data_IF_186449442545
#
_entry.id   IF_186449442545
#
_cell.length_a   1.000
_cell.length_b   1.000
_cell.length_c   1.000
_cell.angle_alpha   90.00
_cell.angle_beta   90.00
_cell.angle_gamma   90.00
#
_symmetry.space_group_name_H-M   'P 1'
#
loop_
_entity.id
_entity.type
_entity.pdbx_description
1 polymer ?
#
# COMPACT_ATOMS: atom_id res chain seq x y z
N UNK A 1 21.32 2.58 -2.29
CA UNK A 1 20.94 0.63 -2.73
C UNK A 1 19.66 1.03 -1.89
N UNK A 2 19.36 0.94 -2.73
CA UNK A 2 17.83 0.01 -2.27
C UNK A 2 17.80 -1.00 -1.59
N UNK A 3 17.07 -1.15 -0.56
CA UNK A 3 16.98 -2.49 0.28
C UNK A 3 16.06 -3.59 -0.61
N UNK A 4 16.46 -4.65 -0.53
CA UNK A 4 15.52 -5.90 -0.66
C UNK A 4 13.87 -5.70 0.20
N UNK A 5 12.96 -5.45 -0.26
CA UNK A 5 11.50 -5.60 0.01
C UNK A 5 11.27 -6.59 -0.06
N UNK A 6 11.79 -7.57 1.48
CA UNK A 6 11.48 -8.89 1.81
C UNK A 6 10.14 -9.30 1.66
N UNK A 7 9.25 -10.61 1.10
CA UNK A 7 7.53 -10.22 0.62
C UNK A 7 7.28 -10.83 2.49
N UNK A 8 6.35 -10.81 3.29
CA UNK A 8 5.73 -11.47 3.95
C UNK A 8 5.29 -12.16 3.52
N UNK A 9 6.13 -13.85 4.16
CA UNK A 9 5.76 -15.14 4.48
C UNK A 9 4.21 -15.19 5.66
N UNK A 10 3.06 -15.66 4.91
CA UNK A 10 1.46 -15.80 5.35
C UNK A 10 0.75 -15.96 4.90
N UNK A 11 0.47 -16.77 3.06
CA UNK A 11 -0.63 -16.48 2.70
C UNK A 11 -0.47 -18.32 2.01
N UNK A 12 0.39 -19.05 3.11
CA UNK A 12 0.62 -20.56 2.86
C UNK A 12 -0.14 -20.95 3.91
N UNK A 13 -1.33 -20.44 4.75
CA UNK A 13 -1.73 -21.00 5.70
C UNK A 13 -3.74 -21.20 5.23
N UNK A 14 -4.16 -19.86 4.54
CA UNK A 14 -5.47 -20.10 4.17
C UNK A 14 -6.17 -21.14 2.67
N UNK A 15 -4.97 -21.14 1.91
CA UNK A 15 -5.15 -22.28 1.45
C UNK A 15 -4.89 -23.44 1.35
N UNK A 16 -4.79 -23.71 2.75
CA UNK A 16 -4.21 -25.12 3.55
C UNK A 16 -6.40 -25.52 3.72
N UNK A 17 -6.78 -24.51 4.28
CA UNK A 17 -7.93 -25.33 5.20
C UNK A 17 -9.46 -25.00 3.91
N UNK A 18 -9.48 -24.01 3.45
CA UNK A 18 -10.46 -24.30 2.32
C UNK A 18 -10.10 -25.81 1.47
N UNK A 19 -9.11 -26.28 0.92
CA UNK A 19 -8.63 -27.29 0.34
C UNK A 19 -8.53 -28.58 0.96
N UNK A 20 -8.46 -28.44 2.81
CA UNK A 20 -8.44 -30.27 4.11
C UNK A 20 -9.71 -30.18 4.00
N UNK A 21 -11.00 -29.86 4.17
CA UNK A 21 -12.11 -30.14 4.48
C UNK A 21 -13.20 -31.11 3.48
N UNK A 22 -12.73 -30.87 2.10
CA UNK A 22 -13.93 -31.52 0.79
C UNK A 22 -13.02 -32.19 0.03
N UNK A 23 -11.34 -32.63 0.43
CA UNK A 23 -10.72 -33.24 -0.88
C UNK A 23 -10.01 -34.55 0.21
N UNK A 24 -10.46 -35.18 1.64
CA UNK A 24 -10.47 -36.15 2.36
C UNK A 24 -10.76 -37.50 1.89
N UNK A 25 -9.88 -37.68 1.13
CA UNK A 25 -9.81 -39.25 0.48
C UNK A 25 -10.85 -40.12 1.00
N UNK A 26 -11.75 -41.07 -0.27
CA UNK A 26 -11.95 -42.36 0.33
C UNK A 26 -11.06 -43.34 -0.80
N UNK A 27 -10.81 -44.29 0.07
CA UNK A 27 -9.94 -45.25 -0.69
C UNK A 27 -8.16 -44.78 -0.90
N UNK A 28 -7.52 -44.68 0.32
CA UNK A 28 -5.79 -45.52 0.39
C UNK A 28 -5.89 -46.44 1.35
N UNK A 29 -6.69 -47.52 0.39
CA UNK A 29 -6.34 -48.96 1.22
C UNK A 29 -7.25 -50.19 0.10
N UNK A 30 -7.13 -50.42 -1.24
CA UNK A 30 -6.49 -51.66 -1.33
C UNK A 30 -5.59 -52.03 -2.51
N UNK A 31 -4.78 -53.01 -2.32
CA UNK A 31 -3.76 -53.16 -3.77
C UNK A 31 -4.33 -54.25 -4.64
N UNK A 32 -5.40 -53.70 -4.93
CA UNK A 32 -5.76 -54.47 -6.34
C UNK A 32 -6.28 -54.14 -7.49
N UNK A 33 -5.90 -54.87 -8.60
CA UNK A 33 -6.12 -54.21 -10.17
C UNK A 33 -8.07 -54.54 -10.14
N UNK A 34 -8.39 -53.54 -9.62
CA UNK A 34 -10.09 -53.31 -9.80
C UNK A 34 -10.01 -52.78 -11.65
N UNK A 35 -10.61 -54.14 -12.50
CA UNK A 35 -11.01 -53.42 -13.72
C UNK A 35 -11.52 -51.73 -13.95
N UNK A 36 -10.44 -51.42 -14.75
CA UNK A 36 -10.69 -49.55 -15.36
C UNK A 36 -12.29 -49.92 -15.89
N UNK A 37 -13.81 -49.55 -15.62
CA UNK A 37 -14.52 -49.74 -16.00
C UNK A 37 -14.55 -48.10 -16.80
N UNK A 38 -14.82 -47.90 -18.14
CA UNK A 38 -14.91 -46.66 -19.00
C UNK A 38 -15.33 -45.17 -18.02
N UNK A 39 -15.78 -45.51 -16.95
CA UNK A 39 -17.06 -44.54 -15.88
C UNK A 39 -16.07 -43.95 -15.11
N UNK A 40 -15.16 -44.64 -14.76
CA UNK A 40 -13.76 -44.40 -14.45
C UNK A 40 -13.03 -43.25 -14.30
N UNK A 41 -12.75 -43.38 -15.73
CA UNK A 41 -11.90 -42.58 -16.56
C UNK A 41 -12.60 -41.17 -16.71
N UNK A 42 -13.86 -41.10 -17.18
CA UNK A 42 -15.14 -40.25 -17.52
C UNK A 42 -14.88 -39.34 -15.89
N UNK A 43 -15.25 -40.28 -14.91
CA UNK A 43 -15.13 -38.68 -13.78
C UNK A 43 -13.58 -38.51 -13.44
N UNK A 44 -12.40 -38.96 -13.57
CA UNK A 44 -11.19 -38.53 -13.57
C UNK A 44 -10.41 -37.73 -14.22
N UNK A 45 -11.56 -37.72 -15.97
CA UNK A 45 -11.15 -36.42 -16.69
C UNK A 45 -12.16 -35.24 -16.33
N UNK A 46 -13.48 -35.12 -15.81
CA UNK A 46 -14.36 -34.32 -15.14
C UNK A 46 -13.33 -33.58 -13.71
N UNK A 47 -12.82 -34.49 -13.41
CA UNK A 47 -12.07 -34.13 -12.03
C UNK A 47 -10.54 -33.42 -12.19
N UNK A 48 -10.17 -33.50 -12.99
CA UNK A 48 -8.73 -32.89 -13.79
C UNK A 48 -9.11 -31.41 -14.63
N UNK A 49 -10.14 -31.47 -15.54
CA UNK A 49 -10.67 -30.48 -15.88
C UNK A 49 -11.44 -29.36 -14.94
N UNK A 50 -12.12 -30.02 -14.00
CA UNK A 50 -12.35 -28.61 -12.13
C UNK A 50 -11.43 -27.90 -11.95
N UNK A 51 -10.20 -29.40 -11.30
CA UNK A 51 -9.01 -28.61 -11.40
C UNK A 51 -8.35 -27.57 -12.37
N UNK A 52 -8.29 -27.89 -13.32
CA UNK A 52 -7.66 -26.79 -14.16
C UNK A 52 -8.29 -25.50 -14.08
N UNK A 53 -9.13 -25.33 -14.05
CA UNK A 53 -10.10 -24.09 -14.06
C UNK A 53 -9.87 -23.59 -12.80
N UNK A 54 -9.97 -24.08 -11.54
CA UNK A 54 -10.15 -23.63 -9.95
C UNK A 54 -8.29 -22.97 -10.18
N UNK A 55 -7.39 -23.87 -11.04
CA UNK A 55 -5.37 -23.42 -11.07
C UNK A 55 -5.24 -21.93 -11.38
N UNK A 56 -6.33 -22.09 -12.90
CA UNK A 56 -6.22 -21.07 -13.73
C UNK A 56 -7.42 -19.77 -13.26
N UNK A 57 -7.98 -19.62 -12.52
CA UNK A 57 -8.48 -19.29 -11.80
C UNK A 57 -8.15 -18.39 -10.39
N UNK A 58 -7.15 -18.89 -9.88
CA UNK A 58 -6.21 -18.66 -8.81
C UNK A 58 -4.98 -18.31 -9.14
N UNK A 59 -4.69 -18.32 -10.51
CA UNK A 59 -3.66 -17.80 -10.69
C UNK A 59 -3.88 -16.48 -11.46
N UNK A 60 -4.77 -16.50 -11.89
CA UNK A 60 -5.47 -14.99 -12.41
C UNK A 60 -5.99 -14.12 -11.07
N UNK A 61 -6.64 -14.73 -9.77
CA UNK A 61 -6.80 -13.48 -8.77
C UNK A 61 -5.73 -13.50 -8.22
N UNK A 62 -4.56 -14.23 -8.17
CA UNK A 62 -2.94 -13.92 -7.56
C UNK A 62 -2.20 -12.54 -8.96
N UNK A 63 -2.43 -12.56 -10.01
CA UNK A 63 -1.44 -11.70 -10.86
C UNK A 63 -2.64 -10.32 -10.86
N UNK A 64 -3.76 -10.45 -10.66
CA UNK A 64 -4.63 -9.52 -10.62
C UNK A 64 -4.54 -8.45 -9.75
N UNK A 65 -4.44 -9.43 -8.20
CA UNK A 65 -3.94 -8.69 -7.15
C UNK A 65 -2.43 -7.84 -7.27
N UNK A 66 -1.84 -8.81 -7.71
CA UNK A 66 0.07 -8.22 -7.80
C UNK A 66 -0.53 -6.81 -8.97
N UNK A 67 -0.97 -6.45 -9.63
CA UNK A 67 -1.43 -6.03 -10.40
C UNK A 67 -2.04 -4.36 -9.59
N UNK A 68 -3.28 -4.80 -8.87
CA UNK A 68 -4.16 -3.62 -8.80
C UNK A 68 -3.07 -3.18 -7.52
N UNK A 69 -1.84 -3.95 -6.99
CA UNK A 69 -1.11 -3.68 -5.76
C UNK A 69 0.16 -2.19 -6.32
N UNK A 70 0.29 -3.03 -7.72
CA UNK A 70 1.05 -2.11 -8.37
C UNK A 70 0.72 -0.49 -9.16
N UNK A 71 -0.21 -0.79 -9.43
CA UNK A 71 -1.25 0.21 -9.88
C UNK A 71 -1.32 1.70 -8.82
N UNK A 72 -1.99 0.38 -7.69
CA UNK A 72 -2.34 2.06 -5.98
C UNK A 72 -0.54 2.34 -5.85
N UNK A 73 0.41 2.02 -5.93
CA UNK A 73 1.62 2.42 -5.97
C UNK A 73 2.28 3.21 -6.71
N UNK A 74 1.65 2.93 -7.74
CA UNK A 74 2.03 3.65 -8.89
C UNK A 74 1.30 5.19 -8.35
N UNK A 75 0.36 5.21 -8.37
CA UNK A 75 -0.62 6.43 -8.02
C UNK A 75 -0.02 7.26 -6.58
N UNK A 76 0.22 6.24 -5.80
CA UNK A 76 0.74 6.41 -4.44
C UNK A 76 2.24 7.99 -4.40
N UNK A 77 2.99 6.80 -5.67
CA UNK A 77 4.34 7.59 -5.55
C UNK A 77 4.07 8.94 -6.51
N UNK A 78 3.17 9.08 -7.81
CA UNK A 78 3.07 10.42 -8.21
C UNK A 78 2.22 11.16 -7.61
N UNK A 79 1.49 11.12 -6.47
CA UNK A 79 1.13 11.82 -5.46
C UNK A 79 2.31 12.44 -4.67
N UNK A 80 2.85 11.48 -3.62
CA UNK A 80 4.06 11.76 -3.06
C UNK A 80 4.87 13.03 -4.07
N UNK A 81 5.50 12.55 -5.43
CA UNK A 81 6.12 13.26 -6.15
C UNK A 81 5.44 14.80 -5.96
N UNK A 82 3.95 14.85 -6.48
CA UNK A 82 3.29 16.18 -6.46
C UNK A 82 3.44 16.99 -5.22
N UNK A 83 3.23 16.42 -3.73
CA UNK A 83 3.38 17.16 -2.76
C UNK A 83 4.42 17.33 -2.26
N UNK A 84 5.79 16.82 -2.87
CA UNK A 84 6.82 16.90 -2.29
C UNK A 84 7.47 18.24 -3.12
N UNK A 85 7.05 18.64 -4.15
CA UNK A 85 6.98 19.78 -5.12
C UNK A 85 6.62 20.81 -4.51
N UNK A 86 5.53 20.69 -4.15
CA UNK A 86 4.23 21.21 -3.50
C UNK A 86 4.73 22.16 -1.95
N UNK A 87 5.39 21.32 -1.42
CA UNK A 87 6.33 21.57 -0.08
C UNK A 87 7.62 22.57 -0.70
N UNK A 88 8.45 21.74 -1.09
CA UNK A 88 9.11 22.81 -2.01
C UNK A 88 8.85 24.07 -1.96
N UNK A 89 7.91 24.42 -3.50
CA UNK A 89 7.77 25.94 -3.63
C UNK A 89 7.17 26.52 -2.21
N UNK A 90 6.15 25.85 -1.22
CA UNK A 90 5.82 26.85 -0.16
C UNK A 90 6.86 27.31 0.65
N UNK A 91 7.91 26.31 1.37
CA UNK A 91 9.54 26.40 1.83
C UNK A 91 9.91 27.69 1.28
N UNK A 92 10.39 27.95 -0.21
CA UNK A 92 10.94 28.59 -0.97
C UNK A 92 10.17 30.10 -0.93
N UNK A 93 8.95 30.10 -0.78
CA UNK A 93 7.91 31.17 -0.83
C UNK A 93 8.05 31.72 0.88
N UNK A 94 7.94 30.71 1.64
CA UNK A 94 8.20 30.96 2.80
C UNK A 94 9.57 31.80 3.12
N UNK A 95 10.48 31.38 3.17
CA UNK A 95 12.24 32.23 2.93
C UNK A 95 11.64 33.51 1.99
N UNK A 96 11.32 33.25 1.01
CA UNK A 96 11.47 34.95 0.03
C UNK A 96 10.70 36.19 1.25
N UNK A 97 10.00 35.27 1.68
CA UNK A 97 8.61 36.28 2.12
C UNK A 97 9.57 36.78 3.68
N UNK A 98 9.85 36.03 4.46
CA UNK A 98 10.78 36.31 5.59
C UNK A 98 12.08 36.97 4.92
N UNK A 99 13.02 36.48 4.44
CA UNK A 99 13.90 37.43 3.48
C UNK A 99 13.59 39.06 3.92
N UNK A 100 11.96 39.18 2.66
CA UNK A 100 11.88 40.47 2.37
C UNK A 100 11.49 40.98 3.82
N UNK A 101 10.66 40.17 4.78
CA UNK A 101 10.27 40.94 6.01
C UNK A 101 11.50 41.66 6.81
N UNK A 102 13.02 40.63 6.95
CA UNK A 102 13.51 40.64 7.51
C UNK A 102 14.31 42.05 7.39
N UNK A 103 14.23 42.31 5.65
CA UNK A 103 15.13 43.44 5.08
C UNK A 103 14.05 44.36 5.55
N UNK A 104 12.78 44.51 5.65
CA UNK A 104 11.99 45.88 5.65
C UNK A 104 12.37 46.25 7.35
N UNK A 105 12.52 44.90 8.15
CA UNK A 105 12.35 45.71 9.37
C UNK A 105 13.92 46.28 9.74
N UNK A 106 14.92 46.14 9.16
CA UNK A 106 15.67 47.60 9.13
C UNK A 106 15.83 48.35 8.66
N UNK A 107 14.33 48.81 7.97
CA UNK A 107 14.37 50.50 7.56
C UNK A 107 12.95 50.73 8.47
N UNK A 108 12.38 50.14 8.78
CA UNK A 108 10.61 50.04 9.29
C UNK A 108 10.91 51.47 10.66
N UNK A 109 10.47 52.45 10.03
CA UNK A 109 10.23 53.69 11.18
C UNK A 109 9.68 53.12 12.08
N UNK A 110 8.68 52.14 12.18
CA UNK A 110 7.85 52.06 13.54
C UNK A 110 8.90 50.85 14.48
N UNK A 111 9.50 50.39 13.64
CA UNK A 111 10.78 49.20 14.78
C UNK A 111 12.11 50.27 15.25
N UNK A 112 12.57 50.88 14.40
CA UNK A 112 13.61 52.08 14.48
C UNK A 112 13.24 53.44 15.83
N UNK A 113 11.76 53.64 15.52
CA UNK A 113 11.86 54.48 16.94
C UNK A 113 11.55 54.27 17.75
N UNK A 114 12.17 54.89 18.96
CA UNK A 114 11.87 54.43 20.61
C UNK A 114 10.15 54.29 21.71
N UNK A 115 9.46 55.21 20.30
CA UNK A 115 8.17 54.96 21.07
C UNK A 115 6.96 54.81 20.38
N UNK A 116 6.35 53.40 21.35
CA UNK A 116 5.29 52.97 20.80
C UNK A 116 5.52 51.33 19.85
N UNK A 117 5.83 50.69 20.98
CA UNK A 117 5.56 49.10 20.88
C UNK A 117 5.62 48.69 22.37
N UNK A 118 4.23 49.12 22.90
CA UNK A 118 4.21 47.84 24.13
C UNK A 118 4.66 46.54 23.37
N UNK A 119 5.31 45.19 24.18
CA UNK A 119 5.29 44.14 23.56
C UNK A 119 4.09 43.63 23.50
N UNK A 120 3.45 43.61 23.04
CA UNK A 120 1.78 42.62 22.62
C UNK A 120 2.46 40.93 23.06
N UNK A 121 2.18 40.00 23.61
CA UNK A 121 2.71 38.77 23.39
C UNK A 121 1.88 38.10 22.28
N UNK A 122 3.02 37.89 21.17
CA UNK A 122 3.16 37.16 20.02
C UNK A 122 1.68 35.89 20.67
N UNK A 123 0.64 35.86 19.60
CA UNK A 123 -0.02 34.62 20.83
C UNK A 123 1.15 33.63 19.64
N UNK A 124 1.39 32.73 20.35
CA UNK A 124 2.04 31.18 19.93
C UNK A 124 1.20 30.96 18.99
N UNK A 125 1.39 29.85 17.72
CA UNK A 125 0.58 29.35 16.89
C UNK A 125 0.04 28.07 18.07
N UNK A 126 -1.21 28.41 18.47
CA UNK A 126 -2.04 27.49 18.49
C UNK A 126 -2.27 26.45 17.29
N UNK A 127 -2.46 25.47 17.73
CA UNK A 127 -3.32 24.28 16.78
C UNK A 127 -2.06 23.47 15.90
N UNK A 128 -2.34 21.99 15.69
CA UNK A 128 -2.94 21.24 16.36
C UNK A 128 -2.39 19.83 16.42
N UNK A 129 -2.83 19.05 17.87
CA UNK A 129 -2.95 17.66 17.62
C UNK A 129 -3.82 17.09 16.46
N UNK A 130 -3.09 16.23 15.63
CA UNK A 130 -3.77 15.78 14.44
C UNK A 130 -4.11 13.71 15.77
N UNK A 131 -5.53 13.75 15.62
CA UNK A 131 -6.19 12.42 15.75
C UNK A 131 -4.62 11.62 15.42
N UNK A 132 -4.64 10.40 15.90
CA UNK A 132 -4.10 9.20 15.17
C UNK A 132 -4.97 8.11 14.85
#
# INVERSE_FOLDING_TARGET
>A
VPLPVRPPTSCDTWSKFLNLSEFLIPHLLDGSPTTQSPEDDDRKVRRREKNRVAAQRSRKKQTQKADKLHEEYECLEQENTVLRREIGKLTEELKHLSETLKEHEKVCPLLLCPLNFVPLPRPDPVAGCLPR
#
